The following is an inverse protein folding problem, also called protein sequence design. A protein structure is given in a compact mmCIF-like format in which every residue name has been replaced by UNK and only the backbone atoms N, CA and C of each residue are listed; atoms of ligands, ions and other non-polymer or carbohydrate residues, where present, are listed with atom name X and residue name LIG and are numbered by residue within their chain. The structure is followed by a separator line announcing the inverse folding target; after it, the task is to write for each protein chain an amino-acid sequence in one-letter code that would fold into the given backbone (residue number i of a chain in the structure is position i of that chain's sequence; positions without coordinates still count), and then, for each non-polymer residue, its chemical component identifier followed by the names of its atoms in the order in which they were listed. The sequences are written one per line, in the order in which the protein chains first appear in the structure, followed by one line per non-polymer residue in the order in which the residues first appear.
data_IF_073022358935
#
_entry.id   IF_073022358935
#
_cell.length_a   1.000
_cell.length_b   1.000
_cell.length_c   1.000
_cell.angle_alpha   90.00
_cell.angle_beta   90.00
_cell.angle_gamma   90.00
#
_symmetry.space_group_name_H-M   'P 1'
#
loop_
_entity.id
_entity.type
_entity.pdbx_description
1 polymer ?
#
# COMPACT_ATOMS: atom_id res chain seq x y z
N UNK A 1 -13.11 -10.10 -5.48
CA UNK A 1 -13.12 -11.05 -5.88
C UNK A 1 -14.81 -11.70 -6.12
N UNK A 2 -15.34 -12.79 -6.77
CA UNK A 2 -16.60 -13.07 -6.63
C UNK A 2 -16.94 -14.35 -5.90
N UNK A 3 -18.27 -14.03 -5.76
CA UNK A 3 -19.20 -15.27 -5.00
C UNK A 3 -19.92 -15.90 -6.08
N UNK A 4 -19.62 -16.79 -6.62
CA UNK A 4 -20.19 -17.98 -6.66
C UNK A 4 -21.51 -18.75 -5.85
N UNK A 5 -21.46 -18.26 -4.90
CA UNK A 5 -22.72 -18.95 -4.66
C UNK A 5 -22.40 -20.34 -3.50
N UNK A 6 -23.98 -21.39 -3.27
CA UNK A 6 -23.77 -22.33 -2.95
C UNK A 6 -24.14 -23.12 -4.09
N UNK A 7 -23.28 -24.20 -4.90
CA UNK A 7 -24.06 -24.31 -6.05
C UNK A 7 -23.68 -26.35 -5.95
N UNK A 8 -24.01 -26.75 -6.90
CA UNK A 8 -24.16 -28.23 -6.71
C UNK A 8 -22.99 -29.10 -7.70
N UNK A 9 -22.62 -30.52 -7.33
CA UNK A 9 -21.84 -30.96 -7.60
C UNK A 9 -21.02 -30.39 -7.66
N UNK A 10 -20.20 -30.81 -9.30
CA UNK A 10 -18.87 -30.36 -9.75
C UNK A 10 -18.81 -28.37 -9.81
N UNK A 11 -19.77 -27.72 -9.80
CA UNK A 11 -20.23 -26.45 -9.92
C UNK A 11 -19.26 -25.45 -8.95
N UNK A 12 -18.64 -24.62 -9.29
CA UNK A 12 -17.90 -23.57 -9.19
C UNK A 12 -18.50 -23.09 -7.94
N UNK A 13 -18.46 -23.11 -6.41
CA UNK A 13 -18.84 -22.64 -5.25
C UNK A 13 -18.02 -21.38 -4.44
N UNK A 14 -18.66 -20.71 -3.73
CA UNK A 14 -17.80 -20.42 -2.95
C UNK A 14 -16.90 -18.84 -3.49
N UNK A 15 -15.99 -18.20 -2.62
CA UNK A 15 -15.44 -17.15 -2.83
C UNK A 15 -14.21 -17.56 -4.15
N UNK A 16 -14.18 -17.12 -5.24
CA UNK A 16 -13.29 -16.91 -6.22
C UNK A 16 -12.28 -15.84 -7.02
N UNK A 17 -11.55 -15.72 -7.27
CA UNK A 17 -10.97 -14.76 -8.57
C UNK A 17 -11.65 -15.48 -9.66
N UNK A 18 -11.90 -14.12 -11.11
CA UNK A 18 -12.88 -14.29 -11.67
C UNK A 18 -12.42 -13.16 -12.98
N UNK A 19 -12.16 -13.51 -14.53
CA UNK A 19 -12.10 -12.82 -15.11
C UNK A 19 -13.01 -12.20 -16.18
N UNK A 20 -13.40 -11.11 -16.11
CA UNK A 20 -14.25 -10.18 -16.67
C UNK A 20 -14.80 -10.58 -18.32
N UNK A 21 -15.56 -11.08 -19.07
CA UNK A 21 -15.32 -11.62 -20.50
C UNK A 21 -15.76 -10.50 -21.63
N UNK A 22 -17.15 -9.37 -20.74
CA UNK A 22 -17.66 -8.47 -21.25
C UNK A 22 -16.75 -7.35 -21.81
N UNK A 23 -16.76 -7.05 -23.22
CA UNK A 23 -15.46 -6.11 -23.69
C UNK A 23 -16.21 -4.98 -23.77
N UNK A 24 -17.56 -5.07 -23.53
CA UNK A 24 -18.00 -3.35 -23.72
C UNK A 24 -19.25 -3.84 -22.32
N UNK A 25 -18.90 -3.17 -21.20
CA UNK A 25 -19.96 -3.23 -20.36
C UNK A 25 -19.93 -1.92 -19.28
N UNK A 26 -21.41 -1.43 -19.31
CA UNK A 26 -22.00 -0.41 -18.67
C UNK A 26 -22.63 -0.37 -17.41
N UNK A 27 -22.16 0.77 -16.14
CA UNK A 27 -23.09 0.71 -15.43
C UNK A 27 -24.51 0.00 -15.18
N UNK A 28 -25.26 0.07 -16.34
CA UNK A 28 -26.74 0.13 -16.77
C UNK A 28 -26.84 -1.13 -16.60
N UNK A 29 -25.86 -2.15 -16.70
CA UNK A 29 -26.07 -3.77 -17.24
C UNK A 29 -25.53 -4.46 -15.58
N UNK A 30 -26.32 -5.00 -15.07
CA UNK A 30 -26.37 -5.27 -13.61
C UNK A 30 -25.56 -6.63 -13.38
N UNK A 31 -25.49 -7.35 -14.88
CA UNK A 31 -24.34 -8.63 -14.81
C UNK A 31 -23.34 -8.48 -15.57
N UNK A 32 -22.49 -9.74 -15.34
CA UNK A 32 -21.38 -9.91 -15.84
C UNK A 32 -20.67 -11.40 -16.03
N UNK A 33 -20.55 -11.79 -17.59
CA UNK A 33 -20.31 -12.48 -17.98
C UNK A 33 -18.61 -13.13 -17.73
N UNK A 34 -17.95 -14.00 -16.20
CA UNK A 34 -17.30 -14.06 -16.01
C UNK A 34 -16.39 -15.63 -16.09
N UNK A 35 -14.98 -15.87 -16.13
CA UNK A 35 -14.73 -17.20 -15.92
C UNK A 35 -13.68 -17.08 -14.52
N UNK A 36 -13.97 -18.06 -14.01
CA UNK A 36 -13.64 -18.41 -12.77
C UNK A 36 -12.55 -18.63 -12.60
N UNK A 37 -11.21 -18.44 -12.20
CA UNK A 37 -9.94 -18.29 -11.69
C UNK A 37 -9.61 -20.17 -10.41
N UNK A 38 -8.84 -20.88 -10.81
CA UNK A 38 -8.11 -21.69 -9.23
C UNK A 38 -6.44 -22.02 -9.61
N UNK A 39 -6.16 -21.90 -8.55
CA UNK A 39 -4.85 -22.46 -8.14
C UNK A 39 -3.97 -23.70 -8.20
N UNK A 40 -5.16 -24.40 -8.72
CA UNK A 40 -5.25 -26.02 -8.86
C UNK A 40 -5.33 -26.50 -10.22
N UNK A 41 -3.79 -26.62 -11.17
CA UNK A 41 -3.95 -27.09 -12.03
C UNK A 41 -4.45 -28.57 -13.00
N UNK A 42 -4.98 -28.43 -13.94
CA UNK A 42 -5.86 -29.47 -14.32
C UNK A 42 -6.05 -29.36 -15.78
N UNK A 43 -6.48 -30.28 -16.54
CA UNK A 43 -6.12 -30.08 -18.17
C UNK A 43 -7.38 -29.46 -18.87
N UNK A 44 -7.22 -28.81 -19.54
CA UNK A 44 -8.08 -28.06 -20.16
C UNK A 44 -7.92 -26.57 -19.49
N UNK A 45 -7.39 -26.10 -18.63
CA UNK A 45 -7.35 -25.05 -18.21
C UNK A 45 -6.41 -24.24 -19.13
N UNK A 46 -6.43 -22.86 -18.57
CA UNK A 46 -5.62 -21.83 -19.12
C UNK A 46 -4.90 -20.67 -18.10
N UNK A 47 -3.28 -20.90 -18.45
CA UNK A 47 -2.60 -20.77 -17.04
C UNK A 47 -2.53 -18.73 -17.44
N UNK A 48 -2.44 -17.93 -16.39
CA UNK A 48 -2.52 -16.53 -16.31
C UNK A 48 -1.06 -16.42 -16.62
N UNK A 49 -0.77 -15.45 -16.75
CA UNK A 49 1.09 -14.60 -17.25
C UNK A 49 1.27 -14.13 -15.95
N UNK A 50 0.82 -14.28 -14.83
CA UNK A 50 1.50 -13.78 -13.83
C UNK A 50 0.48 -14.03 -12.29
N UNK A 51 1.35 -13.93 -10.73
CA UNK A 51 0.45 -14.07 -9.50
C UNK A 51 0.06 -12.69 -9.55
N UNK A 52 -1.68 -13.30 -8.92
CA UNK A 52 -2.45 -12.19 -8.85
C UNK A 52 -2.20 -11.58 -7.48
N UNK A 53 -1.05 -11.73 -6.67
CA UNK A 53 -0.34 -10.96 -5.71
C UNK A 53 0.47 -10.30 -6.54
N UNK A 54 1.62 -10.08 -7.64
CA UNK A 54 2.16 -9.23 -8.25
C UNK A 54 1.63 -8.22 -8.97
N UNK A 55 0.21 -8.42 -9.84
CA UNK A 55 -0.78 -7.54 -10.44
C UNK A 55 -1.56 -6.54 -9.10
N UNK A 56 -1.52 -7.22 -8.08
CA UNK A 56 -2.00 -6.20 -7.04
C UNK A 56 -0.96 -5.26 -6.53
N UNK A 57 -0.09 -5.89 -6.54
CA UNK A 57 0.81 -5.31 -5.18
C UNK A 57 1.50 -4.22 -6.66
N UNK A 58 1.60 -3.66 -7.84
CA UNK A 58 2.11 -2.88 -8.25
C UNK A 58 0.94 -1.93 -8.60
N UNK A 59 -0.26 -2.31 -8.62
CA UNK A 59 -1.57 -1.27 -8.52
C UNK A 59 -1.41 -0.61 -7.19
N UNK A 60 -1.43 -1.59 -6.02
CA UNK A 60 -1.27 -0.83 -4.40
C UNK A 60 0.09 0.55 -4.48
N UNK A 61 0.83 -0.25 -5.03
CA UNK A 61 2.45 1.14 -4.90
C UNK A 61 1.67 2.07 -5.94
N UNK A 62 1.52 2.14 -6.94
CA UNK A 62 1.05 3.27 -7.81
C UNK A 62 0.24 4.33 -6.75
N UNK A 63 -0.56 3.42 -5.67
CA UNK A 63 -1.44 4.02 -4.87
C UNK A 63 -0.96 4.79 -3.76
N UNK A 64 0.17 4.21 -3.36
CA UNK A 64 0.92 4.39 -2.15
C UNK A 64 1.57 5.57 -2.28
N UNK A 65 2.25 5.52 -3.25
CA UNK A 65 3.43 6.89 -3.72
C UNK A 65 2.86 8.01 -3.10
N UNK A 66 1.99 8.56 -4.18
CA UNK A 66 1.27 10.09 -3.36
C UNK A 66 0.93 10.12 -2.09
N UNK A 67 1.03 8.91 -1.30
CA UNK A 67 0.70 9.43 0.05
C UNK A 67 2.24 9.43 0.42
N UNK A 68 3.15 8.70 -0.01
CA UNK A 68 4.47 8.92 0.65
C UNK A 68 4.74 10.13 0.50
N UNK A 69 5.31 10.82 -0.85
CA UNK A 69 5.07 12.18 -1.47
C UNK A 69 4.43 13.17 -0.58
N UNK A 70 3.05 12.73 -0.16
CA UNK A 70 2.91 14.11 0.78
C UNK A 70 2.90 14.02 2.07
N UNK A 71 3.21 12.72 2.83
CA UNK A 71 3.97 12.81 3.77
C UNK A 71 5.41 13.43 3.89
N UNK A 72 6.20 13.03 2.90
CA UNK A 72 7.90 13.54 2.92
C UNK A 72 7.51 15.16 2.86
N UNK A 73 6.64 15.75 1.68
CA UNK A 73 6.76 17.10 1.80
C UNK A 73 6.32 17.97 3.44
N UNK A 74 5.14 17.04 4.08
CA UNK A 74 4.93 17.32 5.05
C UNK A 74 5.87 17.62 6.23
N UNK A 75 6.62 16.28 6.07
CA UNK A 75 8.26 16.38 6.85
C UNK A 75 8.98 17.43 6.84
N UNK A 76 9.94 17.87 4.95
CA UNK A 76 10.17 18.74 4.97
C UNK A 76 9.64 19.87 5.42
N UNK A 77 8.82 20.41 4.61
CA UNK A 77 8.01 21.87 5.59
C UNK A 77 7.95 21.99 6.94
N UNK A 78 8.04 20.83 7.58
CA UNK A 78 8.44 21.01 9.16
C UNK A 78 10.03 21.33 9.32
N UNK A 79 10.57 21.21 8.74
CA UNK A 79 12.07 20.87 8.87
C UNK A 79 12.66 22.09 8.77
N UNK A 80 11.63 23.01 7.95
CA UNK A 80 12.27 24.35 7.53
C UNK A 80 11.44 24.82 8.53
N UNK A 81 10.62 25.35 8.86
CA UNK A 81 9.88 25.54 9.92
C UNK A 81 10.27 26.07 10.86
N UNK A 82 11.13 24.44 11.76
CA UNK A 82 12.12 24.51 12.23
C UNK A 82 12.76 24.95 12.85
N UNK A 83 13.97 25.34 11.71
CA UNK A 83 14.80 25.94 11.51
C UNK A 83 14.78 27.58 11.41
N UNK A 84 13.64 27.86 10.50
CA UNK A 84 13.31 29.25 10.45
C UNK A 84 13.47 29.86 11.55
N UNK A 85 12.78 28.98 13.13
CA UNK A 85 12.18 29.55 14.25
C UNK A 85 13.39 29.59 15.20
N UNK A 86 14.24 28.25 15.29
CA UNK A 86 15.74 28.11 15.78
C UNK A 86 16.80 29.46 15.44
N UNK A 87 16.80 30.09 14.11
CA UNK A 87 17.23 30.85 13.24
C UNK A 87 16.97 32.42 14.35
N UNK A 88 15.65 32.29 14.55
CA UNK A 88 14.64 33.63 14.85
C UNK A 88 15.31 33.49 16.71
N UNK A 89 14.71 32.30 17.06
CA UNK A 89 15.38 32.68 18.45
C UNK A 89 17.03 32.50 19.14
N UNK A 90 17.66 32.03 17.93
CA UNK A 90 19.10 32.65 18.01
C UNK A 90 19.50 33.91 18.26
N UNK A 91 19.25 34.93 16.86
CA UNK A 91 18.72 35.94 16.97
C UNK A 91 18.13 37.36 18.11
N UNK A 92 17.14 36.65 18.38
CA UNK A 92 16.47 37.32 19.70
C UNK A 92 17.18 36.91 21.09
N UNK A 93 18.02 36.05 21.27
CA UNK A 93 18.72 35.13 22.57
C UNK A 93 20.04 36.31 22.07
N UNK A 94 20.69 36.70 20.83
CA UNK A 94 22.09 37.36 20.81
C UNK A 94 21.37 38.98 21.36
N UNK A 95 20.32 39.12 20.77
CA UNK A 95 19.50 40.74 20.98
C UNK A 95 19.55 40.66 22.31
N UNK A 96 18.95 40.11 23.08
CA UNK A 96 18.94 40.03 24.34
C UNK A 96 19.97 40.13 25.17
N UNK A 97 21.57 39.55 24.87
CA UNK A 97 22.61 39.29 25.34
C UNK A 97 23.06 40.72 24.96
N UNK A 98 23.07 41.17 23.88
CA UNK A 98 23.87 42.05 23.72
C UNK A 98 23.11 43.74 24.38
N UNK A 99 21.65 43.77 24.34
CA UNK A 99 21.29 44.65 25.18
C UNK A 99 20.97 44.55 26.76
N UNK A 100 21.06 43.82 27.38
CA UNK A 100 21.11 43.45 28.83
C UNK A 100 22.40 43.51 29.68
N UNK A 101 23.04 42.82 28.99
CA UNK A 101 24.38 42.87 29.61
C UNK A 101 25.63 43.46 29.21
N UNK A 102 25.83 44.18 28.24
CA UNK A 102 27.24 44.61 27.60
C UNK A 102 28.02 43.57 27.05
N UNK A 103 27.70 42.21 27.10
CA UNK A 103 28.96 40.91 26.95
C UNK A 103 29.20 40.64 25.53
N UNK A 104 30.28 40.73 25.41
CA UNK A 104 31.16 40.10 24.05
C UNK A 104 30.46 38.91 23.50
N UNK A 105 30.60 38.76 22.07
CA UNK A 105 30.17 37.12 21.18
C UNK A 105 31.10 36.32 22.41
N UNK A 106 32.64 36.42 22.45
CA UNK A 106 33.34 35.56 22.57
C UNK A 106 33.10 34.92 24.26
N UNK A 107 32.71 35.93 24.53
CA UNK A 107 32.35 35.49 26.39
C UNK A 107 30.78 34.61 26.95
N UNK A 108 30.06 34.74 25.65
CA UNK A 108 29.11 34.22 25.40
C UNK A 108 29.07 32.18 25.42
N UNK A 109 30.00 32.19 24.43
CA UNK A 109 30.73 30.75 23.71
C UNK A 109 31.40 30.11 24.62
N UNK A 110 31.88 30.78 25.93
CA UNK A 110 32.27 30.33 27.16
C UNK A 110 31.31 29.91 28.29
N UNK A 111 30.30 30.62 28.55
CA UNK A 111 29.63 30.15 29.56
C UNK A 111 28.37 29.26 28.94
N UNK A 112 28.12 28.74 28.13
CA UNK A 112 27.31 27.96 27.48
C UNK A 112 27.33 26.52 27.52
N UNK A 113 29.25 26.67 27.12
CA UNK A 113 30.33 25.43 27.49
C UNK A 113 30.43 25.23 29.22
N UNK A 114 30.30 25.79 29.75
CA UNK A 114 30.62 26.09 31.43
C UNK A 114 29.00 25.32 31.85
N UNK A 115 28.14 25.90 31.45
CA UNK A 115 26.51 25.40 31.74
C UNK A 115 26.06 23.85 31.78
N UNK A 116 26.67 23.41 30.55
CA UNK A 116 26.41 22.25 30.29
C UNK A 116 24.62 21.58 29.49
N UNK A 117 24.26 23.43 29.04
CA UNK A 117 23.27 23.10 28.22
C UNK A 117 22.48 22.09 27.06
N UNK A 118 23.65 21.38 26.44
CA UNK A 118 23.41 20.50 25.51
C UNK A 118 22.75 19.46 25.95
N UNK A 119 22.63 18.60 27.18
CA UNK A 119 21.99 17.21 27.76
C UNK A 119 20.08 17.57 27.72
N UNK A 120 19.36 18.45 27.76
CA UNK A 120 18.34 18.68 27.70
C UNK A 120 17.12 18.42 27.28
N UNK A 121 17.49 17.65 26.39
CA UNK A 121 16.20 17.37 25.26
C UNK A 121 16.12 15.64 25.23
N UNK A 122 15.49 15.07 26.20
CA UNK A 122 15.74 13.48 25.75
C UNK A 122 14.47 12.71 26.69
N UNK A 123 13.17 13.32 27.41
CA UNK A 123 12.74 12.36 27.41
C UNK A 123 11.33 13.29 27.85
N UNK A 124 9.58 12.54 27.51
CA UNK A 124 9.69 10.84 27.52
C UNK A 124 8.68 11.00 26.80
N UNK A 125 8.14 9.33 26.51
CA UNK A 125 7.20 8.47 25.97
C UNK A 125 6.42 8.84 24.51
N UNK A 126 7.23 7.97 23.55
CA UNK A 126 6.21 7.68 22.46
C UNK A 126 6.94 6.65 21.51
N UNK A 127 6.42 5.52 21.01
CA UNK A 127 6.28 4.71 20.13
C UNK A 127 7.68 3.44 19.85
N UNK A 128 8.69 3.38 21.29
CA UNK A 128 9.46 2.18 21.23
C UNK A 128 8.95 1.16 21.28
N UNK A 129 7.90 0.89 21.93
CA UNK A 129 6.87 -0.41 22.41
C UNK A 129 6.23 -0.75 20.66
N UNK A 130 6.50 -0.19 20.28
CA UNK A 130 5.69 -0.55 18.74
C UNK A 130 6.97 -0.52 17.65
N UNK A 131 7.82 0.07 17.70
CA UNK A 131 9.36 -0.31 17.64
C UNK A 131 9.92 -1.77 17.50
N UNK A 132 9.88 -2.22 19.35
CA UNK A 132 10.12 -3.67 19.50
C UNK A 132 9.12 -4.78 18.83
N UNK A 133 8.17 -4.60 18.23
CA UNK A 133 7.39 -5.35 17.41
C UNK A 133 7.32 -5.71 16.22
N UNK A 134 8.18 -4.93 15.66
CA UNK A 134 8.54 -4.87 14.16
C UNK A 134 10.15 -5.09 14.01
N UNK A 135 11.00 -5.44 15.28
CA UNK A 135 11.98 -5.31 14.98
C UNK A 135 12.32 -7.17 15.53
N UNK A 136 11.55 -7.48 15.40
CA UNK A 136 11.17 -9.14 15.67
C UNK A 136 10.98 -9.96 14.45
N UNK A 137 10.72 -9.50 13.04
CA UNK A 137 10.02 -10.30 12.13
C UNK A 137 11.17 -9.81 11.19
N UNK A 138 12.44 -10.35 11.17
CA UNK A 138 13.23 -10.85 9.45
C UNK A 138 13.77 -9.83 8.96
N UNK A 139 13.37 -8.38 9.29
CA UNK A 139 14.05 -6.99 8.49
C UNK A 139 15.36 -6.52 9.18
N UNK A 140 16.19 -6.59 8.45
CA UNK A 140 17.53 -5.97 8.72
C UNK A 140 17.44 -4.49 8.39
N UNK A 141 17.50 -4.13 10.03
CA UNK A 141 17.44 -2.69 9.97
C UNK A 141 18.71 -2.03 10.05
N UNK A 142 19.69 -1.43 9.19
CA UNK A 142 20.97 -0.93 8.16
C UNK A 142 20.98 0.53 9.75
N UNK A 143 21.87 0.88 10.10
CA UNK A 143 22.00 1.59 11.07
C UNK A 143 21.74 3.13 10.60
N UNK A 144 21.79 3.22 9.61
CA UNK A 144 21.14 4.53 9.17
C UNK A 144 19.96 4.50 9.05
N UNK A 145 19.19 3.55 8.92
CA UNK A 145 18.00 3.57 9.11
C UNK A 145 17.34 3.76 10.68
N UNK A 146 17.94 3.61 11.32
CA UNK A 146 17.96 3.36 12.86
C UNK A 146 18.19 4.72 13.88
N UNK A 147 18.95 5.67 12.98
CA UNK A 147 19.25 6.57 13.27
C UNK A 147 18.06 7.99 12.53
N UNK A 148 17.98 7.70 11.44
CA UNK A 148 16.27 8.47 10.93
C UNK A 148 15.06 8.26 11.28
N UNK A 149 15.39 6.93 12.34
CA UNK A 149 13.57 6.93 13.24
C UNK A 149 13.87 7.41 14.08
N UNK A 150 15.09 7.57 14.63
CA UNK A 150 15.03 8.33 16.09
C UNK A 150 15.17 9.62 15.88
N UNK A 151 15.46 10.30 14.80
CA UNK A 151 15.16 12.08 14.31
C UNK A 151 13.81 12.13 14.12
N UNK A 152 13.51 11.33 13.53
CA UNK A 152 11.82 11.32 13.02
C UNK A 152 11.16 11.10 14.83
N UNK A 153 11.47 10.37 15.38
CA UNK A 153 10.64 9.97 16.65
C UNK A 153 10.60 11.65 17.39
N UNK A 154 11.69 12.47 17.42
CA UNK A 154 11.78 13.21 18.37
C UNK A 154 11.00 14.91 17.35
N UNK A 155 11.07 15.05 16.55
CA UNK A 155 10.09 16.02 15.62
C UNK A 155 8.74 15.48 15.33
N UNK A 156 8.21 14.32 15.81
CA UNK A 156 6.83 13.90 15.45
C UNK A 156 5.59 14.31 16.16
N UNK A 157 5.57 15.72 17.22
CA UNK A 157 4.10 15.73 17.87
C UNK A 157 4.17 17.31 17.50
N UNK A 158 3.28 17.64 16.65
CA UNK A 158 2.22 18.74 16.52
C UNK A 158 1.14 18.32 14.93
N UNK A 159 0.94 17.25 14.75
CA UNK A 159 -0.11 17.88 13.34
C UNK A 159 -0.53 16.52 13.36
N UNK A 160 -1.71 16.48 14.36
CA UNK A 160 -2.59 15.08 14.65
C UNK A 160 -3.29 15.07 13.70
N UNK A 161 -4.31 15.77 12.71
CA UNK A 161 -4.92 15.58 11.88
C UNK A 161 -4.81 15.03 10.64
N UNK A 162 -4.02 15.43 9.26
CA UNK A 162 -3.40 15.37 8.61
C UNK A 162 -3.02 13.69 8.63
N UNK A 163 -1.98 13.80 9.60
CA UNK A 163 -1.29 12.28 10.00
C UNK A 163 -2.16 11.58 10.25
N UNK A 164 -3.30 11.62 10.66
CA UNK A 164 -4.29 10.31 11.55
C UNK A 164 -4.99 10.27 9.90
N UNK A 165 -5.09 11.72 9.03
CA UNK A 165 -5.71 10.33 7.46
C UNK A 165 -4.69 9.95 6.67
N UNK A 166 -3.88 10.28 6.45
CA UNK A 166 -2.75 9.67 5.99
C UNK A 166 -2.40 7.95 6.55
N UNK A 167 -2.56 8.14 7.96
CA UNK A 167 -2.48 6.52 8.76
C UNK A 167 -4.02 5.98 8.48
N UNK A 168 -5.09 6.14 8.36
CA UNK A 168 -6.33 5.59 8.03
C UNK A 168 -6.30 5.07 6.83
N UNK A 169 -5.44 5.92 5.71
CA UNK A 169 -5.41 5.29 4.27
C UNK A 169 -4.31 4.51 4.33
N UNK A 170 -3.38 4.70 4.63
CA UNK A 170 -2.57 3.01 4.68
C UNK A 170 -2.61 2.28 5.11
N UNK A 171 -3.46 2.12 6.81
CA UNK A 171 -3.98 0.85 7.40
C UNK A 171 -5.04 0.36 6.15
N UNK A 172 -5.73 1.28 5.47
CA UNK A 172 -6.53 0.63 4.28
C UNK A 172 -5.75 -0.11 3.46
N UNK A 173 -4.80 0.23 3.08
CA UNK A 173 -4.01 -0.73 2.28
C UNK A 173 -3.47 -1.49 2.51
N UNK A 174 -2.68 -1.76 3.89
CA UNK A 174 -2.17 -3.06 4.46
C UNK A 174 -3.30 -3.59 4.05
N UNK A 175 -4.44 -3.10 4.02
CA UNK A 175 -5.80 -4.90 4.60
C UNK A 175 -5.86 -5.45 3.50
N UNK A 176 -5.93 -4.44 2.34
CA UNK A 176 -5.93 -5.08 1.01
C UNK A 176 -4.88 -5.77 0.71
N UNK A 177 -3.25 -5.30 0.95
CA UNK A 177 -1.81 -5.90 0.90
C UNK A 177 -1.70 -7.54 1.36
N UNK A 178 -2.10 -7.44 2.46
CA UNK A 178 -2.02 -8.56 3.30
C UNK A 178 -3.07 -9.65 2.90
N UNK A 179 -4.25 -8.89 2.50
CA UNK A 179 -5.80 -10.24 1.92
C UNK A 179 -4.56 -10.56 0.47
N UNK A 180 -4.21 -9.77 -0.36
CA UNK A 180 -3.64 -10.45 -1.55
C UNK A 180 -2.53 -11.07 -1.60
N UNK A 181 -1.45 -11.02 -0.62
CA UNK A 181 -0.33 -11.78 -0.44
C UNK A 181 -0.69 -13.61 -0.31
N UNK A 182 -2.04 -13.63 0.07
CA UNK A 182 -1.84 -15.01 -0.14
C UNK A 182 -2.14 -15.69 -1.00
N UNK A 183 -2.70 -14.67 -1.92
CA UNK A 183 -2.87 -15.44 -3.69
C UNK A 183 -1.42 -15.36 -4.67
N UNK A 184 -0.11 -15.58 -3.80
CA UNK A 184 0.68 -15.95 -4.55
C UNK A 184 0.94 -17.37 -5.15
N UNK A 185 0.36 -17.79 -6.09
CA UNK A 185 0.26 -19.47 -6.64
C UNK A 185 0.04 -18.76 -7.26
N UNK A 186 0.49 -19.46 -8.89
CA UNK A 186 0.07 -19.75 -10.67
C UNK A 186 -1.43 -19.90 -10.38
N UNK A 187 -2.25 -19.12 -11.17
CA UNK A 187 -3.57 -19.32 -11.23
C UNK A 187 -3.93 -19.98 -12.72
N UNK A 188 -5.03 -20.25 -12.70
CA UNK A 188 -5.75 -21.15 -13.98
C UNK A 188 -7.11 -20.70 -14.50
N UNK A 189 -7.37 -19.87 -15.13
CA UNK A 189 -8.53 -19.59 -15.73
C UNK A 189 -9.01 -21.32 -15.78
N UNK A 190 -10.81 -21.45 -16.13
CA UNK A 190 -11.48 -22.42 -16.26
C UNK A 190 -12.61 -22.17 -17.14
N UNK A 191 -12.21 -22.19 -18.02
CA UNK A 191 -13.29 -21.72 -19.01
C UNK A 191 -14.63 -22.54 -19.30
N UNK A 192 -14.23 -24.47 -19.20
CA UNK A 192 -15.48 -24.94 -19.02
C UNK A 192 -16.17 -24.13 -17.61
N UNK A 193 -16.35 -23.69 -16.76
CA UNK A 193 -17.55 -22.79 -15.81
C UNK A 193 -17.65 -21.67 -16.25
N UNK A 194 -17.59 -21.07 -17.44
CA UNK A 194 -17.95 -19.78 -17.49
C UNK A 194 -19.14 -19.77 -16.87
N UNK A 195 -19.78 -18.62 -16.67
CA UNK A 195 -21.12 -18.20 -16.09
C UNK A 195 -21.31 -16.59 -16.24
N UNK A 196 -22.65 -16.03 -15.54
CA UNK A 196 -23.49 -14.73 -15.71
C UNK A 196 -23.30 -14.47 -14.40
N UNK A 197 -22.67 -13.65 -13.55
CA UNK A 197 -23.11 -13.42 -12.25
C UNK A 197 -23.60 -12.00 -12.03
N UNK A 198 -24.33 -11.63 -11.52
CA UNK A 198 -24.38 -10.33 -10.81
C UNK A 198 -23.54 -9.60 -10.38
N UNK A 199 -23.59 -8.22 -10.59
CA UNK A 199 -22.35 -7.22 -10.26
C UNK A 199 -22.62 -7.28 -8.60
N UNK A 200 -23.62 -7.10 -7.94
CA UNK A 200 -23.79 -7.53 -6.83
C UNK A 200 -22.94 -8.78 -5.62
N UNK A 201 -22.55 -10.00 -6.67
CA UNK A 201 -21.16 -11.05 -6.25
C UNK A 201 -20.08 -10.75 -5.99
N UNK A 202 -19.64 -9.30 -6.85
CA UNK A 202 -18.41 -8.62 -6.40
C UNK A 202 -18.17 -8.30 -5.42
N UNK A 203 -16.76 -8.76 -4.95
CA UNK A 203 -16.55 -8.79 -3.25
C UNK A 203 -15.64 -7.64 -3.54
N UNK A 204 -15.50 -6.38 -2.91
CA UNK A 204 -14.36 -5.84 -2.66
C UNK A 204 -13.85 -4.92 -1.22
N UNK A 205 -12.63 -4.92 -0.84
CA UNK A 205 -12.11 -4.64 0.64
C UNK A 205 -12.66 -3.33 0.79
N UNK A 206 -11.99 -2.70 0.33
CA UNK A 206 -11.86 -1.25 0.69
C UNK A 206 -11.62 -0.40 -0.86
N UNK A 207 -11.74 0.84 -0.48
CA UNK A 207 -11.35 1.82 -2.20
C UNK A 207 -10.32 1.63 -2.66
N UNK A 208 -9.18 0.62 -1.83
CA UNK A 208 -7.84 0.58 -2.19
C UNK A 208 -7.47 -0.80 -3.20
N UNK A 209 -8.99 -1.36 -2.83
CA UNK A 209 -8.69 -2.70 -3.43
C UNK A 209 -8.61 -2.64 -5.27
N UNK A 210 -7.24 -3.63 -5.68
CA UNK A 210 -7.20 -3.39 -6.90
C UNK A 210 -8.20 -4.30 -8.28
N UNK A 211 -9.29 -4.85 -7.20
CA UNK A 211 -10.20 -5.72 -8.23
C UNK A 211 -11.33 -5.05 -9.14
N UNK A 212 -11.32 -5.88 -10.38
CA UNK A 212 -11.71 -4.52 -11.56
C UNK A 212 -10.52 -3.91 -12.37
N UNK A 213 -9.77 -3.85 -11.81
CA UNK A 213 -8.29 -3.07 -12.46
C UNK A 213 -7.53 -4.01 -12.46
N UNK A 214 -6.84 -5.29 -12.24
CA UNK A 214 -5.80 -6.26 -12.81
C UNK A 214 -6.22 -6.82 -14.20
N UNK A 215 -5.26 -6.59 -15.26
CA UNK A 215 -5.68 -7.10 -16.43
C UNK A 215 -4.82 -8.45 -16.83
N UNK A 216 -5.32 -9.43 -17.26
CA UNK A 216 -4.41 -10.41 -18.22
C UNK A 216 -3.72 -9.91 -19.15
N UNK A 217 -2.50 -10.47 -19.82
CA UNK A 217 -2.02 -10.11 -21.36
C UNK A 217 -3.19 -10.44 -21.99
N UNK A 218 -3.49 -10.02 -23.25
CA UNK A 218 -4.05 -10.23 -24.44
C UNK A 218 -3.63 -11.87 -25.19
N UNK A 219 -2.35 -12.06 -25.00
CA UNK A 219 -1.68 -13.51 -25.20
C UNK A 219 -2.97 -14.36 -24.51
N UNK A 220 -3.04 -14.34 -23.20
CA UNK A 220 -4.14 -14.72 -21.90
C UNK A 220 -5.22 -14.89 -22.73
N UNK A 221 -5.50 -13.83 -22.98
CA UNK A 221 -7.15 -13.85 -23.30
C UNK A 221 -7.21 -14.75 -24.52
N UNK A 222 -6.41 -14.61 -25.72
CA UNK A 222 -6.41 -15.30 -27.20
C UNK A 222 -6.39 -16.44 -26.69
N UNK A 223 -5.65 -17.13 -25.73
CA UNK A 223 -6.15 -18.51 -25.13
C UNK A 223 -7.16 -18.91 -24.84
N UNK A 224 -8.00 -18.06 -23.62
CA UNK A 224 -8.92 -18.03 -22.91
C UNK A 224 -10.49 -18.43 -24.33
N UNK A 225 -9.88 -17.60 -24.86
CA UNK A 225 -11.24 -17.46 -26.45
C UNK A 225 -10.78 -18.59 -27.06
N UNK A 226 -9.79 -19.25 -27.86
CA UNK A 226 -9.86 -20.29 -28.10
C UNK A 226 -10.12 -21.31 -27.48
N UNK A 227 -10.01 -21.56 -25.89
CA UNK A 227 -10.37 -22.76 -24.76
C UNK A 227 -11.73 -22.59 -24.96
N UNK A 228 -12.51 -21.05 -24.51
CA UNK A 228 -13.88 -21.07 -25.07
C UNK A 228 -14.56 -22.08 -26.20
N UNK A 229 -14.06 -21.71 -26.86
CA UNK A 229 -14.80 -22.03 -28.44
C UNK A 229 -14.44 -23.69 -28.88
N UNK A 230 -13.50 -24.20 -28.02
CA UNK A 230 -13.01 -25.38 -28.17
C UNK A 230 -14.00 -26.36 -27.41
N UNK A 231 -14.60 -25.49 -25.90
CA UNK A 231 -14.86 -26.31 -24.90
C UNK A 231 -17.16 -26.44 -24.91
N UNK A 232 -17.01 -25.28 -25.97
CA UNK A 232 -18.63 -25.38 -26.21
C UNK A 232 -19.03 -25.08 -27.86
N UNK A 233 -17.94 -25.65 -28.87
CA UNK A 233 -18.72 -25.30 -29.81
C UNK A 233 -17.81 -27.01 -30.91
N UNK A 234 -18.37 -27.33 -31.44
CA UNK A 234 -17.06 -28.75 -32.78
C UNK A 234 -16.36 -28.06 -33.49
N UNK A 235 -16.11 -26.74 -33.23
CA UNK A 235 -14.97 -26.21 -34.16
C UNK A 235 -13.60 -26.76 -33.89
N UNK A 236 -13.17 -27.34 -34.41
CA UNK A 236 -11.47 -27.78 -34.48
C UNK A 236 -10.92 -26.46 -34.67
N UNK A 237 -10.34 -25.74 -33.66
CA UNK A 237 -9.37 -25.02 -34.21
C UNK A 237 -7.61 -25.58 -33.70
N UNK A 238 -7.85 -26.59 -34.80
CA UNK A 238 -6.04 -26.75 -35.51
C UNK A 238 -5.75 -25.90 -35.99
N UNK A 239 -4.88 -25.43 -35.51
CA UNK A 239 -3.79 -24.10 -36.04
C UNK A 239 -2.09 -24.68 -35.44
#
# INVERSE_FOLDING_TARGET
MVDFGINVGHEMSGNHFAIVLNKNDSPKNGVLTVIPVTSKPKQNLVQLDSLISEKSSSLLDAQIRPICVMIISLIEGRENQIQAREQTLESKFADILRNKLNITREEIDNKNKELGLDYFLESKLSFPQILNQLSNDDFVVTEEIADFINKATLIMNNNKIKRSQADIKLNKIFKVSSTYKKYSKISYAKPNDIQTVSKYRIKTINEYDPCGKIKVSNDVLDKIDNAIIRNITNTNIDN
#
